data_IF_494539835877
#
_entry.id   IF_494539835877
#
_cell.length_a   1.000
_cell.length_b   1.000
_cell.length_c   1.000
_cell.angle_alpha   90.00
_cell.angle_beta   90.00
_cell.angle_gamma   90.00
#
_symmetry.space_group_name_H-M   'P 1'
#
loop_
_entity.id
_entity.type
_entity.pdbx_description
1 polymer ?
#
# COMPACT_ATOMS: atom_id res chain seq x y z
N UNK A 1 20.24 -20.96 3.00
CA UNK A 1 18.67 -20.82 3.78
C UNK A 1 19.37 -19.18 4.14
N UNK A 2 19.09 -17.95 3.84
CA UNK A 2 19.81 -16.44 4.73
C UNK A 2 19.19 -16.40 5.89
N UNK A 3 20.21 -15.92 6.52
CA UNK A 3 20.27 -15.82 8.27
C UNK A 3 18.77 -15.29 8.27
N UNK A 4 18.02 -15.58 9.27
CA UNK A 4 16.91 -14.80 9.76
C UNK A 4 17.21 -13.49 10.32
N UNK A 5 16.51 -12.63 10.13
CA UNK A 5 16.68 -10.88 9.72
C UNK A 5 16.79 -10.08 11.04
N UNK A 6 17.61 -9.88 12.08
CA UNK A 6 17.54 -9.40 13.59
C UNK A 6 16.80 -8.24 13.55
N UNK A 7 16.04 -7.77 14.62
CA UNK A 7 15.07 -6.72 14.97
C UNK A 7 15.45 -6.38 16.46
N UNK A 8 16.00 -5.34 16.32
CA UNK A 8 15.70 -4.76 17.94
C UNK A 8 14.82 -4.33 18.54
N UNK A 9 14.78 -4.46 19.55
CA UNK A 9 13.25 -4.22 21.12
C UNK A 9 13.97 -3.61 21.53
N UNK A 10 13.25 -2.15 21.67
CA UNK A 10 12.96 -0.94 22.97
C UNK A 10 11.85 -0.99 23.37
N UNK A 11 11.67 -0.72 24.84
CA UNK A 11 10.83 -1.02 25.43
C UNK A 11 10.51 -0.50 26.91
N UNK A 12 9.33 0.23 27.07
CA UNK A 12 9.06 1.16 28.17
C UNK A 12 9.24 0.14 29.36
N UNK A 13 8.17 -1.29 29.37
CA UNK A 13 7.71 -2.36 30.25
C UNK A 13 8.50 -3.61 29.99
N UNK A 14 8.38 -4.14 31.28
CA UNK A 14 8.92 -5.63 30.65
C UNK A 14 7.23 -6.51 30.02
N UNK A 15 6.44 -5.99 29.98
CA UNK A 15 5.38 -6.74 29.87
C UNK A 15 5.63 -6.13 28.09
N UNK A 16 5.43 -4.82 27.80
CA UNK A 16 5.80 -4.56 26.37
C UNK A 16 6.89 -5.32 25.72
N UNK A 17 7.80 -5.92 26.15
CA UNK A 17 9.09 -6.01 26.03
C UNK A 17 8.82 -7.93 25.52
N UNK A 18 7.94 -8.03 27.07
CA UNK A 18 7.28 -9.93 26.31
C UNK A 18 6.64 -9.69 25.15
N UNK A 19 5.51 -9.06 25.11
CA UNK A 19 4.49 -8.97 23.61
C UNK A 19 5.85 -8.58 22.30
N UNK A 20 6.23 -7.31 22.21
CA UNK A 20 7.45 -7.13 21.24
C UNK A 20 7.96 -8.45 20.62
N UNK A 21 8.21 -9.12 21.90
CA UNK A 21 9.69 -10.49 21.40
C UNK A 21 8.86 -11.69 21.06
N UNK A 22 7.43 -11.74 21.65
CA UNK A 22 6.92 -13.07 20.87
C UNK A 22 6.29 -12.82 19.88
N UNK A 23 5.81 -11.29 19.27
CA UNK A 23 5.24 -10.61 18.34
C UNK A 23 6.15 -11.17 16.63
N UNK A 24 7.73 -10.80 17.10
CA UNK A 24 8.82 -10.82 16.68
C UNK A 24 9.13 -12.65 16.00
N UNK A 25 9.42 -13.22 17.06
CA UNK A 25 9.79 -14.55 16.69
C UNK A 25 8.58 -15.68 16.57
N UNK A 26 6.74 -15.18 16.56
CA UNK A 26 6.27 -15.62 15.71
C UNK A 26 6.47 -15.60 13.97
N UNK A 27 7.00 -14.65 13.77
CA UNK A 27 7.35 -13.84 12.20
C UNK A 27 8.14 -14.19 11.55
N UNK A 28 9.53 -15.50 12.11
CA UNK A 28 10.11 -15.87 11.61
C UNK A 28 11.22 -14.87 12.08
N UNK A 29 11.48 -14.14 12.77
CA UNK A 29 12.66 -13.10 12.80
C UNK A 29 13.45 -12.93 14.40
N UNK A 30 14.40 -12.79 14.34
CA UNK A 30 15.49 -13.10 15.68
C UNK A 30 15.02 -11.59 16.29
N UNK A 31 14.45 -11.60 17.76
CA UNK A 31 14.27 -10.48 18.60
C UNK A 31 15.95 -10.43 18.79
N UNK A 32 16.50 -8.61 19.21
CA UNK A 32 17.65 -8.22 20.33
C UNK A 32 16.93 -7.58 21.10
N UNK A 33 17.28 -7.82 22.53
CA UNK A 33 16.64 -6.67 23.29
C UNK A 33 17.53 -5.84 23.12
N UNK A 34 17.62 -4.28 23.45
CA UNK A 34 18.34 -3.14 23.12
C UNK A 34 18.82 -2.59 24.70
N UNK A 35 18.14 -3.18 25.19
CA UNK A 35 18.63 -2.88 26.98
C UNK A 35 18.00 -1.61 27.15
N UNK A 36 18.87 -0.42 27.88
CA UNK A 36 18.43 0.44 28.34
C UNK A 36 19.72 1.63 26.94
N UNK A 37 19.14 1.79 25.90
CA UNK A 37 19.54 2.55 25.01
C UNK A 37 19.53 3.87 24.85
N UNK A 38 19.25 4.40 26.10
CA UNK A 38 19.45 6.20 26.69
C UNK A 38 20.48 6.19 27.66
N UNK A 39 21.28 4.75 28.70
CA UNK A 39 22.12 4.71 28.83
C UNK A 39 23.83 4.59 28.66
N UNK A 40 23.59 3.86 27.21
CA UNK A 40 24.95 3.63 26.45
C UNK A 40 25.13 4.13 24.90
N UNK A 41 26.52 3.74 24.50
CA UNK A 41 26.68 3.94 23.31
C UNK A 41 25.93 3.00 22.21
N UNK A 42 24.69 3.69 22.10
CA UNK A 42 23.90 3.18 20.84
C UNK A 42 24.50 2.85 19.27
N UNK A 43 24.78 3.33 18.84
CA UNK A 43 25.89 3.12 17.88
C UNK A 43 26.51 1.31 17.34
N UNK A 44 26.67 0.73 18.62
CA UNK A 44 27.32 -0.56 18.41
C UNK A 44 26.13 -1.59 18.99
N UNK A 45 24.92 -0.85 19.58
CA UNK A 45 23.94 -1.48 19.84
C UNK A 45 23.37 -1.42 18.41
N UNK A 46 23.11 -0.92 17.55
CA UNK A 46 21.92 -0.69 16.21
C UNK A 46 23.15 -1.70 15.43
N UNK A 47 24.31 -2.03 15.36
CA UNK A 47 24.87 -2.51 14.24
C UNK A 47 24.33 -4.34 13.72
N UNK A 48 23.89 -4.26 12.52
CA UNK A 48 23.31 -5.81 11.62
C UNK A 48 21.89 -5.50 11.83
N UNK A 49 21.47 -4.60 12.61
CA UNK A 49 19.91 -4.84 12.69
C UNK A 49 19.03 -4.58 11.59
N UNK A 50 18.17 -5.11 11.48
CA UNK A 50 17.06 -4.35 9.83
C UNK A 50 16.37 -3.54 10.31
N UNK A 51 15.46 -3.28 11.26
CA UNK A 51 14.99 -2.30 12.06
C UNK A 51 14.83 -2.72 13.40
N UNK A 52 14.40 -1.04 14.17
CA UNK A 52 14.26 -1.39 15.50
C UNK A 52 12.62 -1.33 15.69
N UNK A 53 12.01 -1.83 17.00
CA UNK A 53 10.84 -1.74 17.50
C UNK A 53 10.43 -1.38 18.61
N UNK A 54 10.24 -0.08 18.82
CA UNK A 54 10.19 0.45 20.22
C UNK A 54 8.59 0.89 20.63
N UNK A 55 8.23 0.13 21.72
CA UNK A 55 6.88 0.26 22.14
C UNK A 55 6.88 1.11 23.83
N UNK A 56 5.71 2.05 23.68
CA UNK A 56 6.05 2.40 25.42
C UNK A 56 4.52 2.75 25.44
N UNK A 57 4.30 3.28 26.86
CA UNK A 57 3.01 4.42 26.99
C UNK A 57 2.92 5.89 26.95
N UNK A 58 3.78 6.26 27.17
CA UNK A 58 4.33 7.38 27.13
C UNK A 58 5.15 8.31 25.92
N UNK A 59 4.54 9.32 25.57
CA UNK A 59 4.70 10.00 24.23
C UNK A 59 6.07 10.61 24.51
N UNK A 60 6.58 10.77 26.07
CA UNK A 60 7.78 11.26 26.50
C UNK A 60 9.69 10.04 26.13
N UNK A 61 8.50 8.80 26.68
CA UNK A 61 9.34 7.96 26.23
C UNK A 61 9.95 7.65 24.90
N UNK A 62 8.60 7.57 23.86
CA UNK A 62 9.11 7.21 22.60
C UNK A 62 9.38 8.37 21.59
N UNK A 63 9.20 9.65 22.06
CA UNK A 63 10.33 10.79 21.67
C UNK A 63 11.58 10.87 21.98
N UNK A 64 12.11 10.68 23.03
CA UNK A 64 13.04 10.17 23.62
C UNK A 64 14.23 9.39 22.92
N UNK A 65 13.18 7.86 23.23
CA UNK A 65 14.42 6.82 22.15
C UNK A 65 14.35 7.08 20.87
N UNK A 66 13.45 7.63 20.21
CA UNK A 66 13.60 7.96 18.69
C UNK A 66 14.70 9.18 18.32
N UNK A 67 14.95 9.72 18.97
CA UNK A 67 15.75 10.95 19.03
C UNK A 67 17.15 10.47 18.86
N UNK A 68 17.22 9.27 20.11
CA UNK A 68 18.52 8.85 19.79
C UNK A 68 18.79 7.88 19.58
N UNK A 69 17.75 7.52 18.51
CA UNK A 69 18.09 6.27 17.57
C UNK A 69 18.63 7.04 16.07
N UNK A 70 17.75 8.19 15.89
CA UNK A 70 17.97 8.73 14.62
C UNK A 70 19.65 9.97 14.58
N UNK A 71 20.24 10.06 15.67
CA UNK A 71 21.14 10.55 15.68
C UNK A 71 22.28 9.66 15.31
N UNK A 72 22.03 8.21 14.95
CA UNK A 72 23.20 7.11 14.77
C UNK A 72 22.92 6.47 13.66
N UNK A 73 21.85 5.73 13.01
CA UNK A 73 21.61 5.43 11.78
C UNK A 73 20.17 5.53 11.00
N UNK A 74 20.19 4.83 10.15
CA UNK A 74 19.02 5.47 9.14
C UNK A 74 18.33 3.77 9.13
N UNK A 75 18.24 2.98 10.27
CA UNK A 75 17.85 2.06 10.26
C UNK A 75 16.31 2.56 10.49
N UNK A 76 15.09 1.66 9.57
CA UNK A 76 13.80 1.78 10.00
C UNK A 76 13.16 1.86 11.64
N UNK A 77 12.32 2.33 11.98
CA UNK A 77 11.90 2.90 13.06
C UNK A 77 10.50 2.50 13.50
N UNK A 78 9.90 1.61 13.92
CA UNK A 78 8.76 1.43 14.34
C UNK A 78 8.30 1.45 15.59
N UNK A 79 7.01 2.55 15.59
CA UNK A 79 6.70 2.48 16.98
C UNK A 79 5.23 2.22 17.78
N UNK A 80 5.13 1.49 18.28
CA UNK A 80 4.14 1.00 19.31
C UNK A 80 3.40 1.83 20.06
N UNK A 81 2.48 2.50 20.53
CA UNK A 81 1.65 2.87 21.43
C UNK A 81 -0.31 2.58 21.56
N UNK A 82 -0.29 2.71 22.90
CA UNK A 82 -1.42 2.78 23.28
C UNK A 82 -2.38 4.06 23.82
N UNK A 83 -1.37 5.28 23.31
CA UNK A 83 -1.63 6.83 23.78
C UNK A 83 -2.60 7.39 22.97
N UNK A 84 -2.90 8.21 22.44
CA UNK A 84 -3.06 9.11 21.19
C UNK A 84 -1.61 10.04 21.32
N UNK A 85 -0.72 10.07 19.96
CA UNK A 85 0.26 11.00 20.09
C UNK A 85 -0.48 12.50 19.10
N UNK A 86 -0.35 13.42 19.73
CA UNK A 86 -0.61 14.58 18.60
C UNK A 86 0.22 14.96 17.39
N UNK A 87 1.34 14.74 17.52
CA UNK A 87 2.55 15.58 16.80
C UNK A 87 2.93 14.17 15.42
N UNK A 88 2.19 13.31 15.14
CA UNK A 88 2.77 12.12 14.42
C UNK A 88 3.66 12.63 13.03
N UNK A 89 2.88 13.84 12.86
CA UNK A 89 3.64 14.26 11.38
C UNK A 89 5.45 14.67 11.31
N UNK A 90 5.70 15.16 12.34
CA UNK A 90 6.71 15.31 12.51
C UNK A 90 7.84 14.39 12.87
N UNK A 91 7.47 13.00 13.15
CA UNK A 91 7.92 12.05 13.32
C UNK A 91 8.18 11.05 11.96
N UNK A 92 9.03 10.99 11.82
CA UNK A 92 9.57 10.34 10.18
C UNK A 92 9.79 8.48 11.01
N UNK A 93 8.99 8.19 11.64
CA UNK A 93 8.52 6.87 11.81
C UNK A 93 7.27 6.28 11.31
N UNK A 94 7.42 4.75 11.13
CA UNK A 94 5.96 4.11 11.16
C UNK A 94 5.16 3.64 12.70
N UNK A 95 3.79 4.78 12.37
CA UNK A 95 3.47 4.35 14.09
C UNK A 95 2.23 2.97 13.75
N UNK A 96 1.86 2.23 15.05
CA UNK A 96 0.67 1.47 15.49
C UNK A 96 0.40 1.96 16.38
N UNK A 97 -0.50 2.26 16.43
CA UNK A 97 -1.47 2.66 17.47
C UNK A 97 -2.47 0.80 17.83
N UNK A 98 -2.58 1.17 19.51
CA UNK A 98 -2.96 -0.31 20.06
C UNK A 98 -3.93 0.03 20.62
N UNK A 99 -5.16 -0.18 21.33
CA UNK A 99 -6.07 -0.40 22.31
C UNK A 99 -5.89 -0.42 23.58
N UNK A 100 -4.89 -1.25 23.80
CA UNK A 100 -3.96 -1.58 24.64
C UNK A 100 -3.08 -2.46 24.52
N UNK A 101 -1.82 -2.70 25.48
CA UNK A 101 -0.44 -3.72 25.14
C UNK A 101 -1.35 -4.67 26.19
N UNK A 102 -2.07 -4.69 27.26
CA UNK A 102 -2.48 -5.63 27.83
C UNK A 102 -3.93 -6.50 27.20
N UNK A 103 -4.30 -6.48 26.46
CA UNK A 103 -5.82 -6.75 25.37
C UNK A 103 -5.26 -7.94 24.88
N UNK A 104 -5.47 -9.23 25.13
CA UNK A 104 -4.90 -10.26 24.09
C UNK A 104 -5.89 -10.16 22.43
N UNK A 105 -6.55 -9.33 22.18
CA UNK A 105 -7.07 -9.16 20.56
C UNK A 105 -6.78 -7.93 20.20
N UNK A 106 -6.18 -7.41 20.78
CA UNK A 106 -5.22 -5.69 20.62
C UNK A 106 -3.53 -6.55 20.12
N UNK A 107 -2.90 -7.40 21.25
CA UNK A 107 -1.93 -8.03 20.89
C UNK A 107 -1.92 -9.11 19.86
N UNK A 108 -2.81 -9.83 19.62
CA UNK A 108 -2.61 -10.32 18.40
C UNK A 108 -2.99 -9.98 17.18
N UNK A 109 -3.68 -8.73 16.59
CA UNK A 109 -3.78 -7.69 16.09
C UNK A 109 -2.58 -7.36 15.45
N UNK A 110 -2.00 -6.64 16.71
CA UNK A 110 -0.80 -5.93 16.73
C UNK A 110 0.43 -6.81 15.90
N UNK A 111 0.14 -7.76 16.43
CA UNK A 111 1.39 -9.16 16.07
C UNK A 111 1.41 -8.89 15.05
N UNK A 112 0.45 -9.14 14.11
CA UNK A 112 -0.40 -9.26 13.09
C UNK A 112 0.90 -8.26 11.73
N UNK A 113 0.47 -7.25 12.48
CA UNK A 113 0.46 -5.57 11.74
C UNK A 113 2.24 -5.74 12.16
N UNK A 114 2.76 -5.52 13.38
CA UNK A 114 4.29 -5.54 13.39
C UNK A 114 5.21 -6.31 12.16
N UNK A 115 4.90 -7.70 12.14
CA UNK A 115 5.46 -8.44 11.25
C UNK A 115 5.41 -8.08 9.98
N UNK A 116 4.26 -8.01 9.30
CA UNK A 116 3.80 -7.28 7.82
C UNK A 116 4.34 -5.96 7.68
N UNK A 117 4.95 -5.13 8.94
CA UNK A 117 5.70 -3.72 9.26
C UNK A 117 6.97 -4.00 8.55
N UNK A 118 7.36 -4.71 9.58
CA UNK A 118 8.75 -5.11 9.81
C UNK A 118 9.48 -5.93 8.40
N UNK A 119 8.44 -6.49 7.86
CA UNK A 119 8.45 -7.35 6.28
C UNK A 119 9.05 -6.17 5.63
N UNK A 120 7.96 -5.30 5.09
CA UNK A 120 7.84 -4.00 4.31
C UNK A 120 9.01 -2.94 4.79
N UNK A 121 9.04 -2.79 5.57
CA UNK A 121 10.25 -1.80 6.15
C UNK A 121 11.68 -2.35 5.51
N UNK A 122 11.66 -3.71 5.65
CA UNK A 122 13.51 -4.03 4.84
C UNK A 122 12.97 -3.74 3.23
N UNK A 123 12.15 -3.84 2.78
CA UNK A 123 11.43 -2.95 1.27
C UNK A 123 12.08 -1.64 1.17
N UNK A 124 12.07 -1.04 1.95
CA UNK A 124 11.84 0.51 2.03
C UNK A 124 13.09 0.77 1.91
N UNK A 125 14.28 0.31 2.42
CA UNK A 125 15.62 0.11 2.38
C UNK A 125 15.75 0.10 1.19
N UNK A 126 15.32 -0.45 -0.12
CA UNK A 126 15.49 -0.84 -1.78
C UNK A 126 14.82 0.48 -2.24
N UNK A 127 14.09 1.11 -1.97
CA UNK A 127 13.15 2.55 -2.16
C UNK A 127 13.90 3.64 -2.29
N UNK A 128 15.31 4.01 -1.88
CA UNK A 128 16.35 4.82 -2.19
C UNK A 128 17.32 4.46 -3.85
N UNK A 129 16.57 3.70 -4.44
CA UNK A 129 17.32 2.80 -5.66
C UNK A 129 16.20 2.76 -6.83
N UNK A 130 16.11 4.19 -7.41
CA UNK A 130 15.87 4.15 -8.58
C UNK A 130 14.62 3.40 -9.11
N UNK A 131 13.34 3.89 -8.99
CA UNK A 131 12.04 3.81 -9.61
C UNK A 131 11.93 4.41 -10.46
N UNK A 132 12.08 3.52 -11.90
CA UNK A 132 11.79 4.21 -12.95
C UNK A 132 10.78 4.55 -13.32
N UNK A 133 10.72 6.09 -14.45
CA UNK A 133 9.40 6.26 -14.41
C UNK A 133 8.34 5.29 -15.70
N UNK A 134 7.27 4.96 -15.23
CA UNK A 134 6.23 3.82 -15.67
C UNK A 134 6.40 4.18 -17.15
N UNK A 135 6.41 3.29 -18.17
CA UNK A 135 5.88 3.00 -19.63
C UNK A 135 4.92 2.66 -20.44
N UNK A 136 4.71 2.08 -19.02
CA UNK A 136 3.09 1.55 -19.26
C UNK A 136 1.92 1.47 -17.92
N UNK A 137 1.04 1.81 -17.54
CA UNK A 137 0.17 2.46 -16.24
C UNK A 137 -0.87 0.48 -16.32
N UNK A 138 -1.31 0.90 -15.30
CA UNK A 138 -2.59 -0.22 -14.68
C UNK A 138 -3.63 0.84 -14.17
N UNK A 139 -4.83 0.48 -14.26
CA UNK A 139 -5.98 0.90 -13.33
C UNK A 139 -6.80 -0.02 -12.86
N UNK A 140 -6.67 0.20 -11.32
CA UNK A 140 -7.68 -0.62 -10.57
C UNK A 140 -8.50 -0.11 -9.75
N UNK A 141 -10.12 -0.42 -9.97
CA UNK A 141 -11.14 0.07 -9.70
C UNK A 141 -11.80 -1.18 -8.69
N UNK A 142 -12.76 -0.29 -7.78
CA UNK A 142 -13.15 -1.38 -6.63
C UNK A 142 -13.85 -0.68 -5.92
N UNK A 143 -14.98 -1.54 -5.05
CA UNK A 143 -15.80 -0.94 -3.87
C UNK A 143 -16.40 -2.24 -2.73
N UNK A 144 -17.03 -2.40 -2.83
CA UNK A 144 -17.28 -3.39 -1.85
C UNK A 144 -16.68 -4.62 -1.86
N UNK A 145 -16.31 -5.29 -0.54
CA UNK A 145 -15.28 -6.47 -1.06
C UNK A 145 -13.81 -5.69 -1.61
N UNK A 146 -13.75 -4.71 -1.81
CA UNK A 146 -12.64 -3.84 -2.64
C UNK A 146 -11.06 -4.00 -1.83
N UNK A 147 -11.17 -3.88 -0.54
CA UNK A 147 -9.65 -3.60 0.60
C UNK A 147 -9.11 -5.49 0.30
N UNK A 148 -10.26 -6.47 0.30
CA UNK A 148 -9.94 -7.76 -0.03
C UNK A 148 -9.15 -8.01 -0.93
N UNK A 149 -9.41 -7.51 -2.34
CA UNK A 149 -9.76 -8.29 -3.41
C UNK A 149 -8.03 -7.43 -4.12
N UNK A 150 -7.92 -6.18 -3.06
CA UNK A 150 -6.79 -5.37 -3.40
C UNK A 150 -5.47 -6.16 -2.88
N UNK A 151 -5.44 -6.46 -1.58
CA UNK A 151 -4.91 -7.04 -1.10
C UNK A 151 -4.27 -8.70 -1.21
N UNK A 152 -5.29 -9.30 -2.14
CA UNK A 152 -4.62 -10.36 -2.91
C UNK A 152 -3.94 -10.23 -3.40
N UNK A 153 -4.37 -9.16 -4.87
CA UNK A 153 -3.95 -8.61 -5.69
C UNK A 153 -1.95 -8.12 -5.37
N UNK A 154 -2.07 -7.18 -4.51
CA UNK A 154 -1.06 -6.32 -4.55
C UNK A 154 0.03 -7.69 -4.00
N UNK A 155 -0.09 -8.24 -3.02
CA UNK A 155 0.50 -9.78 -2.25
C UNK A 155 0.99 -10.23 -3.36
N UNK A 156 1.19 -10.51 -4.86
CA UNK A 156 1.25 -11.48 -5.27
C UNK A 156 1.93 -10.51 -6.38
N UNK A 157 1.95 -9.20 -6.71
CA UNK A 157 2.84 -8.65 -7.36
C UNK A 157 3.93 -8.20 -6.95
N UNK A 158 5.15 -7.66 -7.94
CA UNK A 158 6.36 -7.30 -7.47
C UNK A 158 7.13 -6.66 -7.54
N UNK A 159 7.87 -5.77 -7.12
CA UNK A 159 8.19 -4.13 -7.52
C UNK A 159 9.18 -3.84 -8.76
N UNK A 160 9.07 -5.12 -9.64
CA UNK A 160 9.02 -4.82 -10.90
C UNK A 160 7.69 -5.04 -11.83
N UNK A 161 6.51 -4.53 -11.08
CA UNK A 161 5.79 -4.48 -12.17
C UNK A 161 5.40 -2.86 -12.26
N UNK A 162 4.93 -2.41 -13.59
CA UNK A 162 4.56 -1.14 -13.61
C UNK A 162 3.69 -0.42 -12.68
N UNK A 163 4.07 1.36 -12.76
CA UNK A 163 2.95 2.01 -11.79
C UNK A 163 1.57 1.57 -11.72
N UNK A 164 0.52 1.57 -10.52
CA UNK A 164 -0.70 1.26 -10.62
C UNK A 164 -1.64 2.13 -9.94
N UNK A 165 -2.59 2.33 -10.52
CA UNK A 165 -3.56 3.85 -10.31
C UNK A 165 -4.64 3.02 -9.38
N UNK A 166 -4.96 3.44 -8.34
CA UNK A 166 -6.19 2.51 -7.79
C UNK A 166 -7.33 3.67 -7.02
N UNK A 167 -8.47 3.17 -7.77
CA UNK A 167 -9.69 4.03 -7.45
C UNK A 167 -10.54 3.02 -6.39
N UNK A 168 -10.57 3.11 -4.81
CA UNK A 168 -11.04 2.17 -3.90
C UNK A 168 -12.47 3.39 -3.57
N UNK A 169 -13.80 2.97 -3.62
CA UNK A 169 -14.72 3.72 -2.65
C UNK A 169 -14.40 2.95 -1.67
N UNK A 170 -14.52 4.32 -0.57
CA UNK A 170 -14.20 4.01 0.61
C UNK A 170 -14.84 5.34 1.05
N UNK A 171 -15.21 5.31 2.41
CA UNK A 171 -16.06 6.44 3.52
C UNK A 171 -14.56 7.38 3.78
N UNK A 172 -14.98 8.99 3.99
CA UNK A 172 -13.98 9.95 4.37
C UNK A 172 -13.16 9.31 5.08
N UNK A 173 -12.25 9.74 5.43
CA UNK A 173 -10.85 9.66 6.22
C UNK A 173 -10.05 8.02 6.00
N UNK A 174 -10.61 7.26 5.37
CA UNK A 174 -9.84 6.06 5.60
C UNK A 174 -8.77 5.07 4.28
N UNK A 175 -9.00 6.46 3.69
CA UNK A 175 -8.25 6.37 2.25
C UNK A 175 -6.57 6.19 2.77
N UNK A 176 -6.12 6.81 3.90
CA UNK A 176 -4.41 6.66 4.37
C UNK A 176 -4.76 5.67 4.91
N UNK A 177 -5.20 5.19 5.89
CA UNK A 177 -5.50 3.75 6.48
C UNK A 177 -5.29 2.39 5.77
N UNK A 178 -6.32 2.71 4.47
CA UNK A 178 -6.41 1.65 3.69
C UNK A 178 -4.89 1.53 2.83
N UNK A 179 -3.93 2.77 2.45
CA UNK A 179 -3.06 2.63 1.68
C UNK A 179 -2.33 1.83 2.42
N UNK A 180 -1.60 2.31 3.83
CA UNK A 180 -0.54 1.83 4.63
C UNK A 180 -1.23 0.19 5.01
N UNK A 181 -2.10 -0.32 5.19
CA UNK A 181 -3.04 -1.25 4.73
C UNK A 181 -2.17 -2.22 4.03
N UNK A 182 -2.39 -1.58 2.66
CA UNK A 182 -2.38 -2.43 1.13
C UNK A 182 -0.77 -2.11 1.16
N UNK A 183 0.44 -1.55 1.43
CA UNK A 183 1.44 -1.34 1.42
C UNK A 183 2.20 -2.10 2.53
N UNK A 184 1.45 -2.50 3.92
CA UNK A 184 2.05 -3.53 4.53
C UNK A 184 1.94 -5.11 4.24
N UNK A 185 0.89 -5.65 3.28
CA UNK A 185 1.09 -6.39 2.80
C UNK A 185 1.85 -7.05 0.94
N UNK A 186 1.94 -5.75 0.53
CA UNK A 186 2.60 -5.59 -0.45
C UNK A 186 4.11 -5.77 -1.18
N UNK A 187 4.98 -6.18 -1.92
CA UNK A 187 5.87 -6.17 -2.17
C UNK A 187 6.08 -4.47 -2.75
N UNK A 188 5.30 -4.10 -4.05
CA UNK A 188 5.19 -3.00 -3.76
C UNK A 188 5.00 -1.96 -3.45
N UNK A 189 5.74 -0.63 -3.15
CA UNK A 189 5.63 0.51 -2.56
C UNK A 189 3.54 0.82 -2.84
N UNK A 190 2.74 1.26 -1.65
CA UNK A 190 1.57 1.35 -1.61
C UNK A 190 1.74 2.84 -0.91
N UNK A 191 0.99 4.05 -1.72
CA UNK A 191 1.25 5.43 -1.13
C UNK A 191 -0.30 6.09 -1.33
N UNK A 192 -0.89 7.01 -0.74
CA UNK A 192 -1.99 7.90 -1.66
C UNK A 192 -1.42 8.55 -2.45
N UNK A 193 -2.20 8.82 -3.81
CA UNK A 193 -1.68 9.55 -4.98
C UNK A 193 -1.24 10.89 -4.54
N UNK A 194 -0.76 12.02 -5.35
CA UNK A 194 0.10 13.24 -4.59
C UNK A 194 -0.28 13.82 -6.24
N UNK A 195 0.03 15.54 -5.74
CA UNK A 195 -0.92 16.29 -7.28
C UNK A 195 0.40 16.33 -8.42
N UNK A 196 0.71 16.11 -9.17
CA UNK A 196 1.72 16.59 -10.26
C UNK A 196 2.87 15.33 -9.89
N UNK A 197 2.59 14.25 -9.48
CA UNK A 197 3.76 13.26 -9.01
C UNK A 197 3.52 12.49 -10.23
N UNK A 198 4.67 12.20 -10.78
CA UNK A 198 5.25 11.28 -11.54
C UNK A 198 5.01 9.84 -11.29
N UNK A 199 4.28 8.95 -12.22
CA UNK A 199 4.45 7.69 -11.99
C UNK A 199 5.10 6.72 -12.60
N UNK A 200 5.30 6.05 -11.17
CA UNK A 200 6.73 5.24 -11.01
C UNK A 200 6.66 3.47 -11.28
N UNK A 201 7.37 3.09 -11.39
CA UNK A 201 6.99 1.38 -11.62
C UNK A 201 7.48 1.27 -10.05
N UNK A 202 6.62 -0.02 -9.50
CA UNK A 202 7.24 -0.57 -8.45
C UNK A 202 6.02 0.13 -7.47
N UNK A 203 5.17 0.78 -8.12
CA UNK A 203 4.34 2.22 -6.71
C UNK A 203 2.83 2.07 -7.23
N UNK A 204 2.15 1.50 -6.29
CA UNK A 204 0.64 1.98 -6.51
C UNK A 204 0.31 3.12 -5.66
N UNK A 205 -0.84 3.86 -6.80
CA UNK A 205 -1.40 5.04 -5.99
C UNK A 205 -2.73 4.88 -5.53
N UNK A 206 -2.95 4.91 -4.99
CA UNK A 206 -4.38 5.23 -4.22
C UNK A 206 -4.85 6.68 -3.79
N UNK A 207 -6.58 6.32 -4.69
CA UNK A 207 -7.14 7.72 -4.70
C UNK A 207 -7.69 8.24 -3.13
N UNK A 208 -7.65 9.29 -3.18
CA UNK A 208 -8.31 10.19 -1.68
C UNK A 208 -9.87 10.43 -2.12
N UNK A 209 -10.27 9.59 -0.91
CA UNK A 209 -11.90 10.18 -0.62
C UNK A 209 -12.28 11.62 -1.08
N UNK A 210 -13.16 12.15 -1.93
CA UNK A 210 -13.05 13.55 -2.45
C UNK A 210 -12.60 14.01 -2.76
N UNK A 211 -11.65 13.42 -3.89
CA UNK A 211 -10.64 13.65 -5.09
C UNK A 211 -10.72 12.71 -5.98
N UNK A 212 -10.95 13.14 -7.99
CA UNK A 212 -10.39 12.45 -8.35
C UNK A 212 -9.10 12.37 -9.00
N UNK A 213 -9.15 11.15 -9.19
CA UNK A 213 -7.91 10.71 -9.24
C UNK A 213 -8.10 10.65 -11.09
N UNK A 214 -6.77 11.50 -11.82
CA UNK A 214 -6.39 11.31 -13.02
C UNK A 214 -5.17 11.24 -13.50
N UNK A 215 -4.82 11.22 -14.58
CA UNK A 215 -3.77 10.50 -15.43
C UNK A 215 -3.56 11.48 -16.73
N UNK A 216 -2.35 12.21 -16.85
CA UNK A 216 -2.26 13.18 -18.02
C UNK A 216 -0.51 12.65 -18.77
N UNK A 217 -0.67 12.43 -20.07
CA UNK A 217 1.16 12.40 -20.22
C UNK A 217 1.22 13.52 -20.71
N UNK A 218 2.92 13.60 -20.31
CA UNK A 218 3.70 14.89 -20.57
C UNK A 218 4.71 14.31 -21.55
N UNK A 219 5.13 14.57 -22.35
CA UNK A 219 6.03 14.02 -22.94
C UNK A 219 6.15 12.61 -22.70
N UNK A 220 7.31 11.82 -21.64
CA UNK A 220 7.71 10.55 -22.15
C UNK A 220 7.47 10.25 -20.23
N UNK A 221 6.44 10.66 -19.86
CA UNK A 221 6.29 10.61 -18.47
C UNK A 221 4.63 10.97 -18.32
N UNK A 222 4.28 9.82 -17.42
CA UNK A 222 2.71 9.99 -17.01
C UNK A 222 2.34 11.02 -15.26
N UNK A 223 2.13 12.28 -15.53
CA UNK A 223 1.77 12.63 -14.10
C UNK A 223 0.03 12.57 -13.47
N UNK A 224 0.16 12.46 -12.16
CA UNK A 224 -1.29 12.44 -11.30
C UNK A 224 -1.51 13.51 -11.38
N UNK A 225 -3.11 13.86 -11.48
CA UNK A 225 -3.87 15.17 -10.88
C UNK A 225 -4.68 14.52 -9.89
N UNK A 226 -5.31 15.60 -8.95
CA UNK A 226 -6.02 15.49 -8.22
C UNK A 226 -7.09 16.63 -8.71
N UNK A 227 -7.88 16.14 -8.76
CA UNK A 227 -9.17 17.08 -8.83
C UNK A 227 -10.34 17.47 -7.80
N UNK A 228 -10.14 18.68 -7.09
CA UNK A 228 -11.30 18.46 -6.05
C UNK A 228 -12.14 19.33 -7.01
N UNK A 229 -13.40 17.98 -6.96
CA UNK A 229 -14.38 18.57 -7.41
C UNK A 229 -15.03 17.53 -8.52
N UNK A 230 -16.22 16.82 -7.80
CA UNK A 230 -17.27 16.19 -8.98
C UNK A 230 -18.39 17.18 -9.11
N UNK A 231 -18.94 16.84 -9.97
CA UNK A 231 -20.80 17.16 -10.03
C UNK A 231 -21.39 16.72 -8.80
N UNK A 232 -22.70 16.78 -8.36
CA UNK A 232 -23.03 16.57 -7.04
C UNK A 232 -23.74 15.24 -7.34
N UNK A 233 -23.56 14.27 -8.74
CA UNK A 233 -24.32 13.27 -9.24
C UNK A 233 -22.83 12.05 -9.83
N UNK A 234 -21.49 12.37 -9.67
CA UNK A 234 -20.51 11.40 -9.70
C UNK A 234 -19.81 10.99 -8.01
N UNK A 235 -19.48 9.55 -8.12
CA UNK A 235 -18.47 9.28 -7.10
C UNK A 235 -17.34 9.99 -7.26
N UNK A 236 -16.71 10.40 -6.32
CA UNK A 236 -15.80 11.06 -5.96
C UNK A 236 -14.56 10.71 -5.01
N UNK A 237 -13.64 9.65 -4.81
CA UNK A 237 -12.70 9.84 -6.28
C UNK A 237 -14.03 8.60 -6.82
N UNK A 238 -13.96 8.62 -8.63
CA UNK A 238 -14.98 7.95 -9.24
C UNK A 238 -13.87 7.09 -10.65
N UNK A 239 -14.32 5.91 -10.57
CA UNK A 239 -12.95 4.92 -11.61
C UNK A 239 -13.58 4.93 -13.11
N UNK A 240 -14.20 5.75 -13.36
CA UNK A 240 -14.68 5.61 -14.82
C UNK A 240 -13.59 7.24 -15.05
N UNK A 241 -13.92 7.90 -14.12
CA UNK A 241 -12.57 9.03 -14.70
C UNK A 241 -11.42 8.79 -14.79
N UNK A 242 -11.16 8.22 -13.86
CA UNK A 242 -9.67 7.16 -13.98
C UNK A 242 -9.65 6.33 -14.97
N UNK A 243 -10.41 5.81 -15.77
CA UNK A 243 -10.22 4.79 -16.82
C UNK A 243 -10.21 5.92 -17.87
N UNK A 244 -11.23 6.36 -17.99
CA UNK A 244 -10.95 7.51 -19.31
C UNK A 244 -9.43 8.15 -19.28
N UNK A 245 -9.22 8.96 -18.05
CA UNK A 245 -7.93 9.80 -18.19
C UNK A 245 -6.80 8.47 -18.79
N UNK A 246 -6.72 7.29 -18.25
CA UNK A 246 -5.89 5.92 -18.64
C UNK A 246 -5.91 5.82 -20.39
N UNK A 247 -7.21 5.98 -20.83
CA UNK A 247 -8.09 5.70 -22.51
C UNK A 247 -7.05 6.67 -22.86
N UNK A 248 -7.21 7.55 -22.46
CA UNK A 248 -6.51 9.16 -23.30
C UNK A 248 -5.27 9.34 -23.45
N UNK A 249 -4.16 9.28 -22.29
CA UNK A 249 -3.31 9.44 -22.03
C UNK A 249 -2.12 7.81 -22.15
N UNK A 250 -3.26 6.71 -22.12
CA UNK A 250 -1.60 5.53 -22.43
C UNK A 250 -2.05 4.40 -23.48
N UNK A 251 -3.41 4.65 -23.59
CA UNK A 251 -4.28 3.86 -25.06
C UNK A 251 -3.77 2.39 -24.81
N UNK A 252 -3.37 1.61 -25.12
CA UNK A 252 -2.37 0.17 -25.91
C UNK A 252 -1.49 0.20 -25.04
N UNK A 253 -1.02 1.26 -24.13
CA UNK A 253 0.17 1.05 -22.97
C UNK A 253 -0.75 0.92 -21.65
N UNK A 254 -2.10 0.76 -21.40
CA UNK A 254 -2.84 0.64 -19.92
C UNK A 254 -3.45 -0.48 -20.26
N UNK A 255 -3.66 -0.84 -19.17
CA UNK A 255 -4.50 -1.92 -18.60
C UNK A 255 -5.26 -2.01 -17.54
N UNK A 256 -6.88 -1.88 -17.71
CA UNK A 256 -7.62 -1.41 -16.51
C UNK A 256 -8.23 -2.81 -16.30
N UNK A 257 -8.87 -2.82 -14.70
CA UNK A 257 -9.51 -4.39 -13.85
C UNK A 257 -10.38 -3.38 -12.95
N UNK A 258 -11.49 -4.52 -13.22
CA UNK A 258 -12.84 -3.68 -12.62
C UNK A 258 -12.96 -4.92 -11.57
N UNK A 259 -12.54 -4.44 -10.24
CA UNK A 259 -13.12 -5.83 -9.11
C UNK A 259 -14.31 -5.43 -8.74
N UNK A 260 -14.28 -6.53 -7.73
CA UNK A 260 -15.72 -6.18 -6.92
C UNK A 260 -16.61 -5.00 -6.87
N UNK A 261 -18.14 -4.79 -6.48
CA UNK A 261 -18.22 -3.72 -6.12
C UNK A 261 -19.72 -3.48 -6.26
N UNK A 262 -20.63 -2.80 -5.90
CA UNK A 262 -21.97 -2.33 -5.98
C UNK A 262 -21.98 -1.42 -7.29
N UNK A 263 -22.82 -1.55 -8.14
CA UNK A 263 -23.45 -0.21 -8.92
C UNK A 263 -22.78 -0.98 -10.27
N UNK A 264 -22.30 0.38 -11.29
CA UNK A 264 -21.58 0.30 -12.55
C UNK A 264 -20.55 1.50 -12.76
N UNK A 265 -20.18 2.31 -12.13
CA UNK A 265 -18.61 2.75 -11.53
C UNK A 265 -17.59 2.20 -12.22
N UNK A 266 -16.82 2.64 -12.92
CA UNK A 266 -15.71 2.04 -14.06
C UNK A 266 -16.37 1.28 -15.38
N UNK A 267 -17.60 0.72 -15.49
CA UNK A 267 -18.18 0.02 -16.41
C UNK A 267 -17.99 0.84 -17.84
N UNK A 268 -18.38 1.75 -17.89
CA UNK A 268 -18.11 2.95 -19.06
C UNK A 268 -16.68 3.27 -19.65
N UNK A 269 -16.17 3.68 -18.35
CA UNK A 269 -14.19 3.79 -18.74
C UNK A 269 -13.57 2.87 -18.77
N UNK A 270 -13.77 1.31 -18.61
CA UNK A 270 -13.40 0.25 -18.72
C UNK A 270 -13.90 -0.10 -20.32
N UNK A 271 -14.78 0.21 -20.83
CA UNK A 271 -15.00 0.39 -22.31
C UNK A 271 -14.50 1.29 -22.92
N UNK A 272 -14.47 2.40 -22.50
CA UNK A 272 -13.17 3.76 -23.19
C UNK A 272 -12.04 3.08 -23.67
N UNK A 273 -11.74 2.34 -22.39
CA UNK A 273 -9.80 2.03 -22.33
C UNK A 273 -9.93 0.43 -23.13
N UNK A 274 -11.02 -0.01 -23.13
CA UNK A 274 -11.14 -1.39 -24.28
C UNK A 274 -10.88 -0.75 -25.96
N UNK A 275 -11.49 0.20 -26.05
CA UNK A 275 -12.14 1.20 -27.72
C UNK A 275 -10.66 1.44 -27.88
N UNK A 276 -9.84 2.05 -26.89
CA UNK A 276 -8.64 2.66 -27.08
C UNK A 276 -7.44 2.09 -27.31
N UNK A 277 -7.85 0.23 -27.08
CA UNK A 277 -7.09 -0.74 -27.40
C UNK A 277 -5.99 -1.17 -26.04
N UNK A 278 -6.33 -0.62 -25.06
CA UNK A 278 -6.17 -0.82 -23.78
C UNK A 278 -6.60 -2.29 -23.14
N UNK A 279 -5.83 -3.20 -22.49
CA UNK A 279 -6.01 -4.45 -21.81
C UNK A 279 -7.26 -4.44 -20.86
N UNK A 280 -8.36 -4.50 -21.13
CA UNK A 280 -9.18 -5.12 -20.21
C UNK A 280 -9.67 -5.94 -19.45
N UNK A 281 -9.50 -6.01 -18.05
CA UNK A 281 -10.21 -7.57 -17.23
C UNK A 281 -11.42 -7.05 -15.95
N UNK A 282 -12.34 -7.42 -16.05
CA UNK A 282 -13.00 -7.92 -15.02
C UNK A 282 -13.10 -9.44 -14.32
N UNK A 283 -12.82 -8.91 -12.36
CA UNK A 283 -13.17 -9.75 -11.91
C UNK A 283 -14.45 -10.64 -12.25
N UNK A 284 -14.56 -12.14 -12.29
CA UNK A 284 -15.34 -13.51 -12.16
C UNK A 284 -16.78 -12.83 -11.00
N UNK A 285 -17.72 -13.91 -11.56
CA UNK A 285 -18.25 -13.97 -10.29
C UNK A 285 -17.96 -14.61 -8.86
N UNK A 286 -17.54 -15.48 -9.32
CA UNK A 286 -17.35 -17.04 -8.21
C UNK A 286 -16.64 -16.50 -7.43
N UNK A 287 -15.54 -15.25 -7.65
CA UNK A 287 -14.08 -14.87 -7.06
C UNK A 287 -14.75 -13.33 -6.36
N UNK A 288 -16.14 -12.40 -7.15
CA UNK A 288 -16.73 -11.20 -6.84
C UNK A 288 -17.55 -11.11 -5.07
N UNK A 289 -17.23 -10.59 -3.95
CA UNK A 289 -18.02 -10.08 -2.81
C UNK A 289 -19.48 -9.82 -3.64
N UNK A 290 -19.47 -9.11 -4.12
CA UNK A 290 -20.76 -8.20 -5.44
C UNK A 290 -20.01 -8.03 -6.41
N UNK A 291 -20.87 -8.98 -7.47
CA UNK A 291 -20.87 -9.31 -8.98
C UNK A 291 -21.18 -8.14 -9.62
N UNK A 292 -21.58 -6.47 -9.01
CA UNK A 292 -21.91 -5.42 -10.21
C UNK A 292 -21.65 -5.05 -11.02
N UNK A 293 -20.22 -4.50 -10.30
CA UNK A 293 -19.28 -3.57 -11.47
C UNK A 293 -18.76 -4.15 -12.63
N UNK A 294 -18.63 -5.22 -12.05
CA UNK A 294 -17.96 -6.49 -13.13
C UNK A 294 -19.10 -7.15 -14.28
N UNK A 295 -20.23 -7.04 -13.72
CA UNK A 295 -21.41 -7.49 -14.15
C UNK A 295 -21.67 -6.29 -15.64
N UNK A 296 -21.39 -5.34 -14.76
CA UNK A 296 -21.91 -4.09 -15.89
C UNK A 296 -20.85 -3.91 -16.97
N UNK A 297 -19.50 -3.85 -17.04
CA UNK A 297 -18.60 -3.79 -17.49
C UNK A 297 -18.55 -4.70 -18.84
N UNK A 298 -18.70 -6.20 -18.27
CA UNK A 298 -19.33 -7.02 -19.46
C UNK A 298 -20.36 -7.19 -20.27
N UNK A 299 -21.25 -6.75 -19.68
CA UNK A 299 -22.31 -6.24 -20.41
C UNK A 299 -22.20 -5.14 -21.55
N UNK A 300 -21.26 -4.41 -20.78
CA UNK A 300 -21.26 -3.21 -21.87
C UNK A 300 -20.21 -3.45 -22.67
N UNK A 301 -19.58 -5.01 -23.08
CA UNK A 301 -18.42 -5.62 -23.88
C UNK A 301 -17.46 -4.83 -23.29
N UNK A 302 -17.18 -4.21 -22.23
CA UNK A 302 -15.70 -3.23 -22.03
C UNK A 302 -14.86 -4.08 -21.74
N UNK A 303 -14.92 -5.55 -21.54
CA UNK A 303 -14.14 -6.41 -21.06
C UNK A 303 -12.80 -7.28 -22.23
N UNK A 304 -12.08 -7.34 -22.32
CA UNK A 304 -11.09 -8.74 -22.86
C UNK A 304 -11.22 -9.99 -22.61
N UNK A 305 -11.20 -10.14 -20.95
CA UNK A 305 -10.46 -11.35 -20.03
C UNK A 305 -11.35 -10.99 -18.91
N UNK A 306 -12.48 -12.08 -18.71
CA UNK A 306 -12.79 -12.27 -17.15
C UNK A 306 -12.35 -13.36 -16.42
N UNK A 307 -11.76 -12.67 -15.64
CA UNK A 307 -10.96 -13.51 -14.45
C UNK A 307 -11.06 -14.15 -12.88
N UNK A 308 -10.84 -15.26 -12.54
CA UNK A 308 -10.65 -14.74 -10.71
C UNK A 308 -9.98 -14.09 -10.32
N UNK A 309 -9.87 -13.61 -9.34
CA UNK A 309 -9.28 -12.73 -8.59
C UNK A 309 -7.87 -13.33 -8.41
N UNK A 310 -7.52 -14.67 -8.43
CA UNK A 310 -6.44 -15.06 -8.19
C UNK A 310 -5.49 -15.38 -9.36
N UNK A 311 -5.88 -15.11 -10.56
CA UNK A 311 -5.23 -14.86 -11.81
C UNK A 311 -4.64 -13.43 -12.56
N UNK A 312 -5.49 -12.60 -11.55
CA UNK A 312 -5.58 -11.08 -12.22
C UNK A 312 -4.33 -10.76 -11.53
N UNK A 313 -3.12 -11.64 -10.69
CA UNK A 313 -1.94 -10.79 -10.36
C UNK A 313 -1.05 -11.28 -11.71
N UNK A 314 -0.96 -12.23 -12.40
CA UNK A 314 -0.47 -12.92 -12.93
C UNK A 314 -0.65 -12.29 -14.64
N UNK A 315 -1.79 -11.69 -14.87
CA UNK A 315 -2.57 -11.18 -15.90
C UNK A 315 -1.62 -9.58 -15.87
N UNK A 316 -1.37 -9.05 -14.65
CA UNK A 316 -0.98 -7.59 -14.44
C UNK A 316 0.99 -7.70 -14.99
N UNK A 317 1.10 -8.61 -13.81
CA UNK A 317 2.34 -9.19 -14.65
C UNK A 317 2.79 -9.51 -16.10
N UNK A 318 2.14 -10.12 -16.40
CA UNK A 318 2.04 -10.36 -18.47
C UNK A 318 2.04 -9.47 -19.18
N UNK A 319 1.25 -8.23 -18.47
CA UNK A 319 0.95 -7.22 -19.11
C UNK A 319 2.08 -6.16 -18.90
N UNK A 320 2.71 -5.89 -17.67
CA UNK A 320 3.40 -4.91 -17.43
C UNK A 320 4.88 -5.63 -18.22
N UNK A 321 5.34 -7.15 -18.56
CA UNK A 321 6.23 -7.45 -19.26
C UNK A 321 6.19 -7.45 -20.40
N UNK A 322 5.35 -7.03 -20.92
CA UNK A 322 5.13 -6.52 -22.69
C UNK A 322 6.17 -5.03 -23.00
N UNK A 323 6.06 -4.13 -21.72
CA UNK A 323 6.89 -2.55 -22.21
C UNK A 323 8.36 -2.60 -21.18
N UNK A 324 8.31 -3.99 -21.02
CA UNK A 324 9.98 -3.32 -20.25
C UNK A 324 10.95 -3.71 -21.14
N UNK A 325 11.10 -3.95 -22.32
CA UNK A 325 11.99 -3.93 -23.08
C UNK A 325 11.79 -3.26 -24.61
N UNK A 326 11.41 -2.46 -24.75
CA UNK A 326 11.39 -1.30 -25.63
C UNK A 326 12.02 -0.10 -25.49
#
# INVERSE_FOLDING_TARGET
MAEPKKVGICAETTGIRKFLWEAIEVGGLRPRGLGDLLSQDAGNMLEGLSCVVVGGHTEAFLKRIRERIEGYTSIPVILLADVYIKERSTLQAEWIHLESFEDEKSRSGAGKVLQVKIKAGNARRREAVNSLPSRCLVGIGSSAGGPKALAAILKNLTESCCGILIVQHIAKGFSQMLAEYLNAVSAMRVKVAEEGEVVRDGTAYLAVHGQQLTVEKKGALFLMHRLSESTPQDFCPSIDMLFRSLAVSAGERAAGILLTGMGEDGAKGLQEMRSAGAYTVAQDRESSEIYGMPKAAVALGGVCRQLPLSEIPAAVMEFAGRWRHG
#
